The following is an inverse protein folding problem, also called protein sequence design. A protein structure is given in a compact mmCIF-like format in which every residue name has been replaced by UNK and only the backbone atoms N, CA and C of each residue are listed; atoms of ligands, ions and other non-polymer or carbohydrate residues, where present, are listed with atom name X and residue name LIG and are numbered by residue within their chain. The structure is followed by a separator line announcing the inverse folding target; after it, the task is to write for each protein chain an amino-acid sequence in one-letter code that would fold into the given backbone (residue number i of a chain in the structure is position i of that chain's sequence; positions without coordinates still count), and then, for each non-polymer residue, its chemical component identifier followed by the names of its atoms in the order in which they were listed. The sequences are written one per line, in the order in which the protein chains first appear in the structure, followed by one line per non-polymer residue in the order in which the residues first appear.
data_IF_696698293467
#
_entry.id   IF_696698293467
#
_cell.length_a   1.000
_cell.length_b   1.000
_cell.length_c   1.000
_cell.angle_alpha   90.00
_cell.angle_beta   90.00
_cell.angle_gamma   90.00
#
_symmetry.space_group_name_H-M   'P 1'
#
loop_
_entity.id
_entity.type
_entity.pdbx_description
1 polymer ?
#
# COMPACT_ATOMS: atom_id res chain seq x y z
N UNK A 1 17.14 12.68 -13.32
CA UNK A 1 15.37 13.72 -13.09
C UNK A 1 15.67 13.10 -11.51
N UNK A 2 15.23 14.38 -11.01
CA UNK A 2 14.83 14.15 -9.36
C UNK A 2 13.40 13.84 -9.29
N UNK A 3 12.71 12.52 -8.13
CA UNK A 3 12.17 12.13 -7.90
C UNK A 3 11.23 13.02 -6.86
N UNK A 4 9.96 13.37 -6.67
CA UNK A 4 8.94 13.41 -5.61
C UNK A 4 8.57 12.02 -4.42
N UNK A 5 8.71 12.54 -2.75
CA UNK A 5 8.71 11.55 -2.27
C UNK A 5 7.28 10.28 -2.64
N UNK A 6 6.62 10.68 -3.30
CA UNK A 6 5.50 9.86 -3.69
C UNK A 6 6.01 9.11 -4.47
N UNK A 7 6.85 9.53 -5.77
CA UNK A 7 7.32 8.37 -6.48
C UNK A 7 8.37 7.51 -5.76
N UNK A 8 9.56 8.48 -5.14
CA UNK A 8 10.39 7.24 -4.57
C UNK A 8 9.55 5.99 -3.39
N UNK A 9 8.23 6.50 -2.90
CA UNK A 9 7.88 5.58 -2.23
C UNK A 9 6.91 4.10 -3.23
N UNK A 10 6.54 5.27 -4.25
CA UNK A 10 5.80 4.22 -5.26
C UNK A 10 7.21 2.58 -5.91
N UNK A 11 8.22 3.65 -6.46
CA UNK A 11 9.44 3.05 -7.08
C UNK A 11 9.88 1.44 -5.80
N UNK A 12 9.57 1.92 -4.68
CA UNK A 12 10.17 1.16 -3.99
C UNK A 12 9.37 0.01 -3.59
N UNK A 13 8.17 0.10 -3.81
CA UNK A 13 6.67 -0.61 -3.10
C UNK A 13 6.77 -1.58 -4.60
N UNK A 14 6.75 -0.92 -5.85
CA UNK A 14 6.50 -1.88 -6.98
C UNK A 14 8.07 -2.84 -7.17
N UNK A 15 8.93 -2.27 -6.94
CA UNK A 15 10.79 -2.54 -7.08
C UNK A 15 10.63 -4.05 -5.56
N UNK A 16 9.98 -4.08 -4.52
CA UNK A 16 9.62 -5.42 -3.75
C UNK A 16 8.68 -5.96 -3.58
N UNK A 17 7.38 -5.82 -4.85
CA UNK A 17 6.43 -6.46 -5.00
C UNK A 17 5.05 -6.26 -3.77
N UNK A 18 5.06 -5.15 -3.65
CA UNK A 18 3.96 -4.76 -2.67
C UNK A 18 2.74 -3.51 -3.93
N UNK A 19 1.40 -3.62 -3.58
CA UNK A 19 0.59 -3.45 -4.23
C UNK A 19 0.36 -2.24 -3.52
N UNK A 20 0.52 -1.49 -2.55
CA UNK A 20 0.35 0.04 -1.54
C UNK A 20 0.82 0.00 -0.15
N UNK A 21 -0.04 0.71 0.35
CA UNK A 21 0.31 0.83 1.58
C UNK A 21 -1.36 0.86 2.54
N UNK A 22 -1.05 0.21 4.04
CA UNK A 22 -1.83 0.27 4.64
C UNK A 22 -1.46 0.53 6.18
N UNK A 23 -2.55 1.03 7.50
CA UNK A 23 -2.54 1.42 8.41
C UNK A 23 -3.53 0.36 9.22
N UNK A 24 -2.10 -1.12 10.04
CA UNK A 24 -2.96 -2.59 10.32
C UNK A 24 -3.65 -1.96 11.66
N UNK A 25 -3.42 -0.61 12.41
CA UNK A 25 -4.03 0.00 13.21
C UNK A 25 -5.69 0.87 12.89
N UNK A 26 -5.91 0.79 11.72
CA UNK A 26 -7.09 1.50 11.24
C UNK A 26 -7.95 0.61 10.11
N UNK A 27 -8.92 0.64 9.73
CA UNK A 27 -8.95 0.05 8.00
C UNK A 27 -8.98 0.84 7.18
N UNK A 28 -7.54 1.28 7.07
CA UNK A 28 -7.21 2.26 5.79
C UNK A 28 -5.88 1.41 4.84
N UNK A 29 -6.19 1.58 3.72
CA UNK A 29 -5.49 1.24 2.60
C UNK A 29 -5.58 2.14 1.27
N UNK A 30 -4.16 2.36 0.91
CA UNK A 30 -4.00 3.14 -0.43
C UNK A 30 -3.02 2.27 -1.23
N UNK A 31 -3.57 1.78 -2.62
CA UNK A 31 -2.93 1.36 -3.74
C UNK A 31 -1.82 2.43 -4.11
N UNK A 32 -0.85 1.85 -5.00
CA UNK A 32 0.44 2.47 -5.23
C UNK A 32 -0.07 3.77 -6.41
N UNK A 33 -1.01 3.42 -6.96
CA UNK A 33 -1.62 4.31 -8.22
C UNK A 33 -2.40 4.99 -7.63
N UNK A 34 -3.37 5.10 -6.42
CA UNK A 34 -3.76 6.40 -5.50
C UNK A 34 -3.18 6.71 -4.32
N UNK A 35 -1.98 5.92 -4.09
CA UNK A 35 -0.27 6.49 -2.73
C UNK A 35 -1.02 7.99 -1.70
N UNK A 36 -1.46 7.32 -0.66
CA UNK A 36 -1.38 8.74 0.33
C UNK A 36 -2.15 10.01 -0.09
N UNK A 37 -3.78 9.42 -0.63
CA UNK A 37 -4.77 10.44 -1.20
C UNK A 37 -4.81 11.48 -0.01
N UNK A 38 -4.94 10.94 1.72
CA UNK A 38 -6.01 11.50 2.69
C UNK A 38 -4.72 12.87 2.69
N UNK A 39 -5.40 13.96 3.37
CA UNK A 39 -4.79 14.81 4.10
C UNK A 39 -4.47 14.22 5.64
N UNK A 40 -4.57 12.77 5.93
CA UNK A 40 -3.91 12.70 7.31
C UNK A 40 -2.33 11.99 7.77
N UNK A 41 -1.81 13.24 8.56
CA UNK A 41 -0.46 12.82 8.31
C UNK A 41 0.30 11.84 9.60
N UNK A 42 -0.64 10.80 9.59
CA UNK A 42 0.17 9.42 10.31
C UNK A 42 0.59 8.53 9.68
N UNK A 43 1.87 9.13 8.99
CA UNK A 43 2.74 7.72 8.10
C UNK A 43 3.42 7.29 9.00
N UNK A 44 4.16 7.07 9.89
CA UNK A 44 4.44 6.59 11.15
C UNK A 44 4.07 5.21 11.44
N UNK A 45 2.73 5.08 11.10
CA UNK A 45 1.55 3.89 11.17
C UNK A 45 1.66 3.30 9.81
N UNK A 46 1.61 3.89 8.63
CA UNK A 46 2.01 3.74 7.33
C UNK A 46 3.05 2.00 6.93
N UNK A 47 2.54 0.98 6.98
CA UNK A 47 3.30 -0.17 6.42
C UNK A 47 3.26 -0.65 5.24
N UNK A 48 4.16 -1.14 4.30
CA UNK A 48 3.84 -1.87 3.04
C UNK A 48 3.14 -2.73 2.61
N UNK A 49 2.13 -3.40 1.91
CA UNK A 49 0.44 -3.80 2.23
C UNK A 49 0.72 -4.36 0.55
N UNK A 50 -0.08 -5.86 0.41
CA UNK A 50 -0.71 -6.21 -0.50
C UNK A 50 -2.10 -5.83 -0.93
N UNK A 51 -2.31 -6.40 -1.88
CA UNK A 51 -4.02 -6.29 -2.62
C UNK A 51 -4.70 -7.30 -2.52
N UNK A 52 -5.90 -7.52 -1.44
CA UNK A 52 -6.83 -9.11 -1.59
C UNK A 52 -8.33 -8.85 -1.78
N UNK A 53 -8.74 -9.64 -2.80
CA UNK A 53 -10.12 -9.25 -3.02
C UNK A 53 -10.74 -10.11 -1.61
N UNK A 54 -12.31 -9.35 -1.26
CA UNK A 54 -12.85 -10.30 -0.64
C UNK A 54 -14.19 -10.52 -1.25
N UNK A 55 -14.57 -11.43 -0.69
CA UNK A 55 -15.96 -12.61 -1.12
C UNK A 55 -16.88 -11.33 -1.65
N UNK A 56 -17.24 -10.27 -1.14
CA UNK A 56 -18.17 -9.06 -1.34
C UNK A 56 -17.73 -8.42 -2.45
N UNK A 57 -16.67 -8.40 -3.34
CA UNK A 57 -15.90 -8.26 -4.96
C UNK A 57 -15.61 -6.59 -4.24
N UNK A 58 -14.95 -6.39 -2.71
CA UNK A 58 -14.46 -4.85 -2.30
C UNK A 58 -12.34 -5.79 -2.68
N UNK A 59 -12.27 -4.94 -2.49
CA UNK A 59 -10.32 -4.75 -2.11
C UNK A 59 -9.70 -4.04 -1.29
N UNK A 60 -8.97 -5.41 -0.45
CA UNK A 60 -8.87 -4.50 1.49
C UNK A 60 -6.69 -4.61 0.89
N UNK A 61 -6.47 -3.65 1.54
CA UNK A 61 -4.56 -3.66 1.80
C UNK A 61 -4.04 -4.66 3.17
N UNK A 62 -3.51 -5.32 2.89
CA UNK A 62 -3.08 -6.25 3.98
C UNK A 62 -1.79 -6.05 3.86
N UNK A 63 -1.39 -5.76 5.24
CA UNK A 63 0.28 -5.66 5.63
C UNK A 63 1.36 -6.83 5.18
N UNK A 64 2.44 -6.19 4.49
CA UNK A 64 3.09 -7.83 4.09
C UNK A 64 3.07 -7.60 2.29
N UNK A 65 3.71 -8.51 1.91
CA UNK A 65 3.77 -8.97 0.87
C UNK A 65 2.71 -10.64 0.82
N UNK A 66 1.29 -10.33 -0.46
CA UNK A 66 0.78 -11.79 -0.97
C UNK A 66 1.81 -12.78 -0.43
N UNK A 67 0.88 -14.35 -0.15
CA UNK A 67 1.39 -14.95 -0.13
C UNK A 67 1.89 -15.98 -1.48
N UNK A 68 3.45 -16.13 -1.63
CA UNK A 68 3.80 -16.85 -2.90
C UNK A 68 3.05 -18.02 -2.80
N UNK A 69 1.72 -18.53 -3.37
CA UNK A 69 1.23 -19.64 -4.00
C UNK A 69 2.69 -20.31 -4.89
N UNK A 70 3.50 -21.39 -4.23
CA UNK A 70 3.46 -22.23 -5.00
C UNK A 70 3.21 -23.76 -5.65
#
# INVERSE_FOLDING_TARGET
MTKTIKEIVIDWLEGHGYDGLCDPGNECGCPVFALMPCDEPDFERCVAAHKVLMNDGDWLMFPGKAPEFE
#
